data_IF_688193065965
#
_entry.id   IF_688193065965
#
_cell.length_a   1.000
_cell.length_b   1.000
_cell.length_c   1.000
_cell.angle_alpha   90.00
_cell.angle_beta   90.00
_cell.angle_gamma   90.00
#
_symmetry.space_group_name_H-M   'P 1'
#
loop_
_entity.id
_entity.type
_entity.pdbx_description
1 polymer ?
#
# COMPACT_ATOMS: atom_id res chain seq x y z
N UNK A 1 29.84 -29.53 -8.09
CA UNK A 1 28.29 -29.75 -7.68
C UNK A 1 29.31 -30.35 -6.20
N UNK A 2 30.05 -30.95 -5.86
CA UNK A 2 30.33 -31.41 -4.29
C UNK A 2 31.22 -30.05 -3.18
N UNK A 3 31.77 -28.69 -3.95
CA UNK A 3 32.12 -27.71 -3.20
C UNK A 3 31.18 -26.75 -2.81
N UNK A 4 30.16 -26.60 -3.29
CA UNK A 4 28.87 -25.82 -3.32
C UNK A 4 28.33 -25.81 -1.85
N UNK A 5 28.11 -27.28 -1.76
CA UNK A 5 27.54 -27.83 -0.21
C UNK A 5 28.49 -28.22 0.67
N UNK A 6 29.37 -28.33 0.43
CA UNK A 6 30.61 -28.15 1.50
C UNK A 6 30.70 -27.02 2.63
N UNK A 7 30.69 -25.91 1.37
CA UNK A 7 30.99 -24.82 2.02
C UNK A 7 29.46 -24.02 2.60
N UNK A 8 28.42 -24.74 2.30
CA UNK A 8 27.02 -24.34 2.81
C UNK A 8 27.21 -24.72 4.26
N UNK A 9 27.80 -26.05 3.91
CA UNK A 9 27.93 -26.88 5.65
C UNK A 9 28.48 -26.63 6.76
N UNK A 10 29.77 -26.12 5.92
CA UNK A 10 30.95 -24.96 6.32
C UNK A 10 30.34 -24.60 7.35
N UNK A 11 29.51 -23.03 6.93
CA UNK A 11 28.78 -21.78 6.65
C UNK A 11 27.63 -22.16 8.09
N UNK A 12 26.95 -23.58 8.14
CA UNK A 12 25.65 -23.79 8.79
C UNK A 12 26.83 -23.86 10.33
N UNK A 13 27.83 -25.08 10.24
CA UNK A 13 28.68 -25.19 11.06
C UNK A 13 29.31 -24.06 11.80
N UNK A 14 29.61 -22.79 10.97
CA UNK A 14 30.38 -21.52 11.29
C UNK A 14 29.22 -20.84 12.01
N UNK A 15 28.12 -21.02 11.85
CA UNK A 15 27.24 -20.55 12.61
C UNK A 15 26.80 -21.10 14.40
N UNK A 16 26.81 -21.95 14.17
CA UNK A 16 26.19 -22.77 15.19
C UNK A 16 27.33 -22.66 16.37
N UNK A 17 28.91 -22.36 15.99
CA UNK A 17 29.83 -22.33 16.48
C UNK A 17 30.01 -21.13 17.53
N UNK A 18 29.36 -20.17 17.14
CA UNK A 18 29.01 -18.67 17.76
C UNK A 18 27.38 -18.32 17.85
N UNK A 19 26.86 -18.80 18.75
CA UNK A 19 25.17 -18.56 18.92
C UNK A 19 25.14 -17.33 19.02
N UNK A 20 25.89 -16.59 19.91
CA UNK A 20 25.52 -15.14 20.74
C UNK A 20 25.50 -14.07 19.08
N UNK A 21 26.77 -14.37 18.34
CA UNK A 21 26.98 -13.54 16.88
C UNK A 21 25.67 -13.88 16.38
N UNK A 22 25.12 -14.91 15.88
CA UNK A 22 24.46 -15.15 15.23
C UNK A 22 22.75 -15.07 15.50
N UNK A 23 22.66 -15.20 16.59
CA UNK A 23 21.42 -14.73 17.62
C UNK A 23 21.36 -13.15 16.78
N UNK A 24 22.41 -12.54 17.56
CA UNK A 24 22.28 -10.61 17.53
C UNK A 24 22.27 -10.56 15.97
N UNK A 25 22.71 -11.06 15.17
CA UNK A 25 22.77 -10.99 14.01
C UNK A 25 21.66 -11.14 12.97
N UNK A 26 20.84 -12.61 13.46
CA UNK A 26 19.66 -12.65 13.05
C UNK A 26 18.61 -11.72 13.62
N UNK A 27 18.30 -11.54 14.40
CA UNK A 27 17.49 -10.48 15.41
C UNK A 27 17.17 -9.61 14.58
N UNK A 28 18.19 -8.69 14.42
CA UNK A 28 18.87 -7.51 13.48
C UNK A 28 18.39 -7.28 12.26
N UNK A 29 18.76 -8.26 11.30
CA UNK A 29 18.36 -8.88 9.99
C UNK A 29 16.77 -9.14 9.89
N UNK A 30 16.10 -9.99 11.19
CA UNK A 30 14.53 -10.14 11.09
C UNK A 30 14.14 -9.17 11.39
N UNK A 31 14.45 -7.68 12.20
CA UNK A 31 13.65 -6.87 12.38
C UNK A 31 13.57 -5.69 11.23
N UNK A 32 15.11 -5.53 10.47
CA UNK A 32 14.96 -4.28 9.43
C UNK A 32 13.90 -5.09 8.21
N UNK A 33 14.60 -6.91 7.67
CA UNK A 33 13.75 -7.40 6.66
C UNK A 33 11.98 -7.38 7.10
N UNK A 34 11.84 -7.60 8.74
CA UNK A 34 10.40 -7.83 8.57
C UNK A 34 9.72 -6.64 8.60
N UNK A 35 10.36 -5.87 8.83
CA UNK A 35 9.72 -4.53 8.75
C UNK A 35 8.97 -4.01 7.55
N UNK A 36 10.18 -4.17 6.51
CA UNK A 36 10.26 -4.12 5.11
C UNK A 36 9.15 -4.92 4.21
N UNK A 37 8.79 -5.87 4.92
CA UNK A 37 8.25 -6.97 4.53
C UNK A 37 6.77 -6.36 4.75
N UNK A 38 6.17 -6.12 6.13
CA UNK A 38 5.27 -5.65 6.50
C UNK A 38 4.54 -4.83 5.75
N UNK A 39 5.19 -3.36 5.35
CA UNK A 39 5.31 -2.41 4.91
C UNK A 39 5.47 -2.38 3.38
N UNK A 40 5.84 -3.06 2.79
CA UNK A 40 6.06 -3.91 1.47
C UNK A 40 4.54 -4.37 1.26
N UNK A 41 3.79 -5.21 1.75
CA UNK A 41 2.91 -6.06 1.67
C UNK A 41 1.72 -5.05 1.93
N UNK A 42 1.59 -4.17 2.34
CA UNK A 42 0.44 -2.58 2.34
C UNK A 42 0.89 -1.83 1.12
N UNK A 43 2.25 -1.76 1.07
CA UNK A 43 2.48 -0.86 -0.48
C UNK A 43 1.69 -1.52 -1.96
N UNK A 44 2.49 -3.35 -1.81
CA UNK A 44 1.42 -4.09 -2.51
C UNK A 44 0.22 -4.35 -3.04
N UNK A 45 -0.02 -4.43 -1.95
CA UNK A 45 -2.27 -4.48 -1.71
C UNK A 45 -2.60 -2.99 -2.04
N UNK A 46 -1.99 -2.02 -1.92
CA UNK A 46 -2.22 -0.44 -1.70
C UNK A 46 -1.92 0.28 -3.63
N UNK A 47 -0.95 0.35 -3.60
CA UNK A 47 -0.28 0.74 -4.80
C UNK A 47 -0.31 0.12 -6.09
N UNK A 48 0.75 -1.40 -6.18
CA UNK A 48 0.64 -2.23 -6.62
C UNK A 48 -0.56 -3.24 -7.70
N UNK A 49 -0.86 -3.62 -6.78
CA UNK A 49 -1.97 -4.53 -6.99
C UNK A 49 -3.24 -3.78 -7.74
N UNK A 50 -3.70 -4.35 -8.77
CA UNK A 50 -4.67 -3.63 -9.78
C UNK A 50 -6.03 -3.95 -9.23
N UNK A 51 -7.08 -2.78 -9.47
CA UNK A 51 -7.87 -3.27 -9.06
C UNK A 51 -8.87 -4.70 -9.48
N UNK A 52 -9.94 -4.93 -8.18
CA UNK A 52 -10.05 -6.38 -8.98
C UNK A 52 -11.43 -6.43 -9.30
N UNK A 53 -11.52 -6.04 -10.68
CA UNK A 53 -12.56 -5.73 -11.35
C UNK A 53 -11.70 -6.08 -12.88
N UNK A 54 -12.84 -6.58 -13.68
CA UNK A 54 -12.53 -6.64 -15.40
C UNK A 54 -12.01 -5.39 -16.19
N UNK A 55 -10.57 -5.74 -16.72
CA UNK A 55 -9.99 -4.03 -17.34
C UNK A 55 -10.28 -2.86 -16.15
N UNK A 56 -9.28 -2.94 -15.05
CA UNK A 56 -9.06 -1.74 -14.32
C UNK A 56 -8.34 -0.32 -15.18
N UNK A 57 -7.87 -0.88 -15.75
CA UNK A 57 -7.38 0.19 -16.62
C UNK A 57 -8.16 1.30 -17.09
N UNK A 58 -9.52 0.24 -17.77
CA UNK A 58 -11.21 1.12 -18.30
C UNK A 58 -11.19 2.25 -17.48
N UNK A 59 -11.56 1.54 -16.00
CA UNK A 59 -12.21 2.50 -14.70
C UNK A 59 -11.55 3.90 -14.51
N UNK A 60 -12.39 4.76 -14.66
CA UNK A 60 -11.91 6.30 -14.07
C UNK A 60 -12.78 6.92 -13.56
N UNK A 61 -12.22 7.88 -12.87
CA UNK A 61 -12.55 8.87 -12.19
C UNK A 61 -13.05 10.66 -12.78
N UNK A 62 -14.40 11.02 -13.02
CA UNK A 62 -14.42 11.85 -13.31
C UNK A 62 -14.68 12.97 -12.79
N UNK A 63 -13.82 14.48 -12.62
CA UNK A 63 -13.47 15.09 -11.03
C UNK A 63 -14.04 16.51 -12.13
N UNK A 64 -14.31 17.67 -10.73
CA UNK A 64 -14.65 18.73 -11.58
C UNK A 64 -13.67 19.64 -10.88
N UNK A 65 -12.66 20.32 -11.32
CA UNK A 65 -11.69 20.96 -11.26
C UNK A 65 -11.82 22.44 -11.39
N UNK A 66 -11.92 23.39 -10.68
CA UNK A 66 -11.67 24.71 -10.96
C UNK A 66 -10.14 25.71 -11.28
N UNK A 67 -10.37 25.57 -12.33
CA UNK A 67 -8.79 26.05 -13.22
C UNK A 67 -8.51 27.76 -12.78
N UNK A 68 -9.83 28.62 -12.31
CA UNK A 68 -9.33 29.63 -11.70
C UNK A 68 -8.61 29.84 -10.27
N UNK A 69 -9.22 28.65 -9.44
CA UNK A 69 -8.43 28.47 -8.01
C UNK A 69 -7.06 28.17 -8.44
N UNK A 70 -6.54 27.48 -9.31
CA UNK A 70 -5.42 26.72 -9.29
C UNK A 70 -5.18 25.30 -8.74
N UNK A 71 -6.69 25.02 -8.49
CA UNK A 71 -7.02 23.87 -7.22
C UNK A 71 -6.95 22.82 -8.01
N UNK A 72 -5.81 21.80 -7.84
CA UNK A 72 -5.30 20.54 -8.37
C UNK A 72 -6.32 19.09 -8.00
N UNK A 73 -7.22 19.72 -6.62
CA UNK A 73 -7.95 19.26 -5.66
C UNK A 73 -8.93 18.48 -6.62
N UNK A 74 -9.00 17.00 -6.53
CA UNK A 74 -10.08 16.53 -7.15
C UNK A 74 -11.72 16.86 -6.57
N UNK A 75 -12.20 17.75 -7.28
CA UNK A 75 -13.58 17.98 -6.63
C UNK A 75 -14.97 17.19 -7.32
N UNK A 76 -15.92 17.36 -6.56
CA UNK A 76 -17.19 16.43 -7.18
C UNK A 76 -17.93 17.18 -8.10
N UNK A 77 -18.89 16.31 -8.87
CA UNK A 77 -19.72 17.01 -9.68
C UNK A 77 -21.02 17.80 -8.76
N UNK A 78 -21.71 18.15 -9.59
CA UNK A 78 -23.24 18.61 -9.10
C UNK A 78 -23.90 17.78 -9.95
N UNK A 79 -25.12 17.09 -9.41
CA UNK A 79 -25.99 16.83 -9.97
C UNK A 79 -26.27 16.80 -11.69
N UNK A 80 -26.79 18.45 -11.42
CA UNK A 80 -26.88 18.51 -12.51
C UNK A 80 -25.75 18.50 -14.16
N UNK A 81 -24.55 18.91 -13.72
CA UNK A 81 -23.51 18.73 -14.52
C UNK A 81 -22.88 17.15 -14.31
N UNK A 82 -23.41 16.29 -13.41
CA UNK A 82 -23.43 14.81 -14.09
C UNK A 82 -24.54 14.18 -14.89
N UNK A 83 -25.64 14.89 -14.92
CA UNK A 83 -26.73 14.78 -16.22
C UNK A 83 -26.02 14.86 -17.55
N UNK A 84 -26.08 16.59 -17.50
CA UNK A 84 -25.56 16.72 -18.90
C UNK A 84 -24.27 15.87 -19.46
N UNK A 85 -23.46 15.55 -18.79
CA UNK A 85 -22.34 14.18 -19.03
C UNK A 85 -22.48 13.23 -19.24
N UNK A 86 -23.70 12.67 -18.51
CA UNK A 86 -24.49 11.50 -19.41
C UNK A 86 -25.67 11.74 -20.30
N UNK A 87 -26.24 12.55 -20.30
CA UNK A 87 -26.42 12.77 -21.75
C UNK A 87 -25.53 12.90 -23.20
N UNK A 88 -24.09 13.63 -22.80
CA UNK A 88 -23.55 14.63 -24.17
C UNK A 88 -22.09 12.98 -24.36
N UNK A 89 -21.59 12.58 -23.38
CA UNK A 89 -21.09 11.92 -23.61
C UNK A 89 -21.20 10.73 -25.04
N UNK A 90 -19.68 10.03 -25.61
CA UNK A 90 -19.94 9.23 -26.41
C UNK A 90 -18.43 7.99 -25.75
N UNK A 91 -17.70 8.43 -25.11
CA UNK A 91 -16.26 7.97 -24.64
C UNK A 91 -16.91 7.02 -23.36
N UNK A 92 -18.11 6.76 -22.66
CA UNK A 92 -17.86 5.49 -21.46
C UNK A 92 -18.68 4.86 -22.04
N UNK A 93 -18.76 3.47 -21.64
CA UNK A 93 -19.84 2.76 -21.90
C UNK A 93 -20.73 2.48 -21.14
N UNK A 94 -20.17 2.85 -19.54
CA UNK A 94 -21.64 3.18 -18.24
C UNK A 94 -20.74 4.61 -17.62
N UNK A 95 -21.38 5.19 -17.17
CA UNK A 95 -21.21 7.04 -16.30
C UNK A 95 -21.88 6.54 -15.13
N UNK A 96 -21.60 6.59 -13.57
CA UNK A 96 -22.00 6.59 -12.44
C UNK A 96 -21.63 7.93 -11.57
N UNK A 97 -22.83 8.31 -10.53
CA UNK A 97 -22.91 9.06 -9.76
C UNK A 97 -22.42 8.28 -7.98
N UNK A 98 -22.47 8.79 -7.14
CA UNK A 98 -22.56 8.30 -5.65
C UNK A 98 -22.30 9.08 -4.97
N UNK A 99 -22.83 8.99 -3.89
CA UNK A 99 -22.48 10.13 -2.69
C UNK A 99 -22.88 9.14 -1.22
N UNK A 100 -21.77 9.59 -0.37
CA UNK A 100 -21.87 8.74 0.82
C UNK A 100 -22.94 9.49 1.73
N UNK A 101 -22.99 8.50 2.96
CA UNK A 101 -24.44 8.87 3.69
C UNK A 101 -24.12 7.86 4.83
N UNK A 102 -24.46 8.43 6.28
CA UNK A 102 -25.00 7.59 7.55
C UNK A 102 -26.71 7.05 6.75
N UNK A 103 -26.59 5.72 7.15
CA UNK A 103 -27.24 4.94 6.80
C UNK A 103 -27.98 4.23 8.41
N UNK A 104 -29.63 4.55 8.94
CA UNK A 104 -30.00 4.18 10.39
C UNK A 104 -30.63 2.85 9.93
N UNK A 105 -30.52 1.94 10.42
CA UNK A 105 -31.03 0.36 10.33
C UNK A 105 -31.83 0.47 10.88
N UNK A 106 -33.15 0.89 11.42
CA UNK A 106 -33.76 0.18 12.77
C UNK A 106 -34.81 -0.77 12.31
N UNK A 107 -36.30 -1.03 13.16
CA UNK A 107 -36.84 -2.75 13.18
C UNK A 107 -36.30 -4.05 13.18
N UNK A 108 -34.94 -3.88 13.43
CA UNK A 108 -34.34 -5.20 13.55
C UNK A 108 -33.87 -5.09 15.42
N UNK A 109 -33.57 -6.12 16.45
CA UNK A 109 -33.50 -6.25 17.37
C UNK A 109 -32.18 -5.23 18.13
N UNK A 110 -31.02 -4.56 17.42
CA UNK A 110 -30.66 -4.38 17.94
C UNK A 110 -30.17 -2.65 16.67
N UNK A 111 -30.90 -1.49 16.81
CA UNK A 111 -30.37 -0.80 15.45
C UNK A 111 -29.01 -0.24 15.51
N UNK A 112 -28.51 -0.01 14.56
CA UNK A 112 -27.53 0.44 13.63
C UNK A 112 -27.24 1.25 13.06
N UNK A 113 -26.26 2.04 13.18
CA UNK A 113 -25.90 3.25 12.04
C UNK A 113 -24.48 3.02 11.49
N UNK A 114 -24.41 2.49 9.97
CA UNK A 114 -23.10 2.85 9.34
C UNK A 114 -23.49 3.18 8.25
N UNK A 115 -22.56 3.74 7.42
CA UNK A 115 -22.05 4.39 5.93
C UNK A 115 -22.36 3.49 4.64
N UNK A 116 -23.51 4.38 4.48
CA UNK A 116 -23.93 3.56 2.84
C UNK A 116 -23.49 4.60 1.47
N UNK A 117 -23.98 3.93 0.15
CA UNK A 117 -23.59 4.95 -0.52
C UNK A 117 -25.03 4.65 -0.93
N UNK A 118 -25.02 6.07 -1.52
CA UNK A 118 -26.90 6.32 -2.58
C UNK A 118 -25.59 6.40 -4.55
N UNK A 119 -26.75 5.50 -4.81
CA UNK A 119 -25.78 5.36 -6.10
C UNK A 119 -27.11 5.41 -7.22
N UNK A 120 -26.33 5.90 -8.69
CA UNK A 120 -27.21 5.89 -9.45
C UNK A 120 -27.33 4.69 -10.22
N UNK A 121 -28.33 4.26 -11.11
CA UNK A 121 -28.38 2.90 -11.69
C UNK A 121 -27.72 1.99 -12.73
N UNK A 122 -26.66 2.91 -13.31
CA UNK A 122 -25.39 2.44 -13.91
C UNK A 122 -24.23 1.85 -12.86
N UNK A 123 -24.36 2.23 -11.61
CA UNK A 123 -23.17 2.07 -10.37
C UNK A 123 -22.54 0.40 -10.61
N UNK A 124 -23.51 -0.36 -10.53
CA UNK A 124 -22.54 -1.71 -10.79
C UNK A 124 -22.03 -1.84 -12.11
N UNK A 125 -22.53 -1.71 -13.14
CA UNK A 125 -22.43 -1.56 -14.57
C UNK A 125 -21.04 -1.06 -14.64
N UNK A 126 -20.80 0.06 -14.39
CA UNK A 126 -19.31 0.53 -14.32
C UNK A 126 -18.05 -0.60 -13.92
N UNK A 127 -18.19 -1.41 -12.77
CA UNK A 127 -17.95 -1.97 -12.35
C UNK A 127 -17.85 -3.66 -13.33
N UNK A 128 -18.47 -3.82 -13.71
CA UNK A 128 -19.19 -5.12 -14.32
C UNK A 128 -19.05 -6.00 -13.56
N UNK A 129 -19.76 -6.18 -12.11
CA UNK A 129 -19.98 -6.98 -10.98
C UNK A 129 -21.20 -7.40 -10.72
N UNK A 130 -21.38 -8.63 -11.02
CA UNK A 130 -23.22 -9.04 -10.38
C UNK A 130 -23.00 -9.64 -9.34
N UNK A 131 -24.50 -9.41 -9.06
CA UNK A 131 -24.84 -10.03 -7.08
C UNK A 131 -24.12 -11.07 -6.67
N UNK A 132 -23.94 -11.33 -5.58
CA UNK A 132 -24.24 -12.96 -5.39
C UNK A 132 -25.25 -13.46 -5.02
N UNK A 133 -26.47 -12.66 -4.92
CA UNK A 133 -27.65 -12.83 -4.57
C UNK A 133 -28.59 -11.81 -5.22
N UNK A 134 -29.95 -12.14 -5.72
CA UNK A 134 -30.87 -11.53 -6.17
C UNK A 134 -30.33 -10.21 -7.13
N UNK A 135 -30.74 -9.19 -7.51
CA UNK A 135 -29.91 -8.15 -8.44
C UNK A 135 -29.17 -6.70 -7.76
N UNK A 136 -29.31 -6.29 -8.68
CA UNK A 136 -28.77 -4.69 -8.72
C UNK A 136 -30.05 -3.84 -8.95
N UNK A 137 -30.13 -2.57 -8.76
CA UNK A 137 -30.44 -1.13 -8.60
C UNK A 137 -31.17 -1.08 -10.02
N UNK A 138 -32.79 -0.87 -10.42
CA UNK A 138 -33.35 -0.77 -11.90
C UNK A 138 -33.55 0.74 -11.57
N UNK A 139 -33.28 1.16 -12.89
CA UNK A 139 -33.88 2.59 -13.78
C UNK A 139 -35.35 2.99 -13.00
N UNK A 140 -35.63 2.46 -12.95
CA UNK A 140 -37.47 2.70 -12.53
C UNK A 140 -37.35 3.03 -11.14
N UNK A 141 -36.21 2.27 -10.15
CA UNK A 141 -36.20 2.41 -8.58
C UNK A 141 -35.21 3.53 -8.19
N UNK A 142 -34.78 4.27 -9.34
CA UNK A 142 -33.52 5.57 -9.10
C UNK A 142 -34.64 7.04 -9.18
N UNK A 143 -35.49 6.45 -9.20
CA UNK A 143 -36.76 7.77 -9.11
C UNK A 143 -37.27 8.69 -7.58
N UNK A 144 -37.79 9.42 -7.77
CA UNK A 144 -38.21 9.81 -6.13
C UNK A 144 -39.35 9.23 -6.17
N UNK A 145 -40.57 8.40 -6.59
CA UNK A 145 -41.66 7.84 -6.49
C UNK A 145 -40.98 6.53 -6.71
N UNK A 146 -39.91 5.96 -7.18
CA UNK A 146 -39.57 4.69 -7.41
C UNK A 146 -39.89 3.78 -6.11
N UNK A 147 -39.95 2.38 -6.18
CA UNK A 147 -39.62 1.57 -4.84
C UNK A 147 -38.04 1.78 -4.47
N UNK A 148 -38.19 1.68 -3.17
CA UNK A 148 -37.12 1.64 -2.01
C UNK A 148 -36.96 0.42 -2.06
N UNK A 149 -35.33 0.52 -2.51
CA UNK A 149 -35.00 -0.72 -2.59
C UNK A 149 -33.16 -0.38 -1.95
N UNK A 150 -32.65 -1.43 -1.47
CA UNK A 150 -31.34 -1.80 -0.78
C UNK A 150 -30.54 -2.78 -1.70
N UNK A 151 -28.76 -2.64 -1.72
CA UNK A 151 -28.09 -3.84 -1.73
C UNK A 151 -27.40 -3.70 -0.51
N UNK A 152 -27.38 -5.35 -0.20
CA UNK A 152 -25.83 -5.32 0.44
C UNK A 152 -24.50 -5.59 0.34
N UNK A 153 -24.15 -4.92 1.19
CA UNK A 153 -22.79 -5.34 1.13
C UNK A 153 -22.58 -6.91 1.95
N UNK A 154 -20.89 -7.86 1.24
CA UNK A 154 -21.55 -9.70 1.96
C UNK A 154 -21.28 -8.98 3.39
N UNK A 155 -20.30 -8.29 3.68
CA UNK A 155 -19.89 -7.86 5.26
C UNK A 155 -21.24 -7.47 5.82
N UNK A 156 -22.19 -6.85 5.72
CA UNK A 156 -23.57 -5.93 6.36
C UNK A 156 -24.60 -7.64 6.80
N UNK A 157 -24.37 -8.36 5.05
CA UNK A 157 -24.81 -9.15 5.04
C UNK A 157 -24.63 -10.52 6.12
N UNK A 158 -23.11 -11.16 6.08
CA UNK A 158 -23.15 -12.25 7.26
C UNK A 158 -23.16 -11.45 8.46
N UNK A 159 -22.39 -10.26 8.65
CA UNK A 159 -22.71 -9.62 10.02
C UNK A 159 -24.08 -9.18 10.67
N UNK A 160 -25.36 -9.08 10.08
CA UNK A 160 -26.53 -8.93 10.76
C UNK A 160 -27.89 -9.90 10.43
N UNK A 161 -27.18 -10.55 8.62
CA UNK A 161 -28.38 -11.83 9.16
C UNK A 161 -27.65 -12.81 9.12
N UNK A 162 -26.56 -13.30 9.60
CA UNK A 162 -25.86 -14.44 9.72
C UNK A 162 -25.74 -15.50 8.21
N UNK A 163 -25.84 -14.45 7.35
CA UNK A 163 -25.24 -15.17 5.81
C UNK A 163 -26.94 -15.76 5.24
N UNK A 164 -28.10 -15.39 5.83
CA UNK A 164 -29.05 -16.19 5.39
C UNK A 164 -29.40 -15.93 3.68
N UNK A 165 -29.68 -16.97 2.97
CA UNK A 165 -29.96 -16.79 1.54
C UNK A 165 -30.89 -15.97 0.85
N UNK A 166 -32.43 -16.22 2.44
CA UNK A 166 -33.57 -15.85 2.02
C UNK A 166 -34.03 -13.76 2.67
N UNK A 167 -32.57 -13.39 2.48
CA UNK A 167 -32.68 -11.85 2.78
C UNK A 167 -33.25 -11.11 1.68
N UNK A 168 -33.07 -11.73 0.40
CA UNK A 168 -33.55 -11.15 -0.50
C UNK A 168 -35.34 -11.41 -0.39
N UNK A 169 -35.73 -9.86 -0.78
CA UNK A 169 -37.26 -9.28 -0.64
C UNK A 169 -37.74 -9.10 0.65
N UNK A 170 -37.11 -9.34 1.89
CA UNK A 170 -37.16 -8.91 3.02
C UNK A 170 -37.08 -7.71 3.45
N UNK A 171 -38.25 -6.75 3.79
CA UNK A 171 -38.21 -5.45 3.88
C UNK A 171 -37.48 -5.09 5.70
N UNK A 172 -36.81 -4.25 5.54
CA UNK A 172 -35.88 -2.93 6.31
C UNK A 172 -36.65 -2.19 6.05
N UNK A 173 -36.50 -1.20 7.35
CA UNK A 173 -36.33 -0.26 7.70
C UNK A 173 -35.05 1.07 8.00
N UNK A 174 -35.02 1.43 6.84
CA UNK A 174 -33.96 2.26 6.70
C UNK A 174 -34.24 3.77 6.82
N UNK A 175 -33.25 4.17 7.71
CA UNK A 175 -33.83 5.84 7.69
C UNK A 175 -35.04 6.34 8.26
N UNK A 176 -35.89 5.46 8.74
CA UNK A 176 -37.27 5.77 9.08
C UNK A 176 -38.14 4.80 8.41
N UNK A 177 -37.38 4.38 6.64
CA UNK A 177 -38.67 4.15 5.60
C UNK A 177 -38.40 2.76 4.95
N UNK A 178 -39.84 1.80 5.01
CA UNK A 178 -39.62 0.78 4.92
C UNK A 178 -38.79 0.21 3.26
N UNK A 179 -38.09 -0.42 3.12
CA UNK A 179 -36.83 -0.32 2.01
C UNK A 179 -36.70 -2.26 1.75
N UNK A 180 -37.09 -2.73 0.66
CA UNK A 180 -36.60 -3.87 0.06
C UNK A 180 -35.22 -4.22 0.22
N UNK A 181 -34.96 -5.60 0.54
CA UNK A 181 -33.50 -6.22 0.04
C UNK A 181 -33.45 -6.98 -1.17
N UNK A 182 -32.58 -6.17 -2.28
CA UNK A 182 -32.89 -6.72 -3.44
C UNK A 182 -31.74 -7.21 -3.97
N UNK A 183 -30.51 -7.44 -3.44
CA UNK A 183 -29.74 -7.98 -3.95
C UNK A 183 -28.65 -8.23 -2.71
N UNK A 184 -27.14 -8.78 -2.44
CA UNK A 184 -26.06 -9.07 -1.94
C UNK A 184 -24.99 -8.87 -2.54
N UNK A 185 -24.07 -8.01 -2.38
CA UNK A 185 -22.57 -8.16 -3.30
C UNK A 185 -21.44 -9.18 -2.68
N UNK A 186 -21.06 -9.77 -4.23
CA UNK A 186 -19.89 -10.32 -3.33
C UNK A 186 -18.91 -9.99 -2.83
N UNK A 187 -17.84 -10.36 -1.90
CA UNK A 187 -16.93 -10.23 -0.90
C UNK A 187 -16.06 -9.44 -1.23
N UNK A 188 -15.44 -9.24 -2.18
CA UNK A 188 -14.49 -9.04 -3.44
C UNK A 188 -14.61 -7.19 -3.96
N UNK A 189 -16.55 -7.00 -3.72
CA UNK A 189 -16.81 -5.80 -4.02
C UNK A 189 -17.18 -4.74 -2.88
N UNK A 190 -16.12 -3.71 -2.88
CA UNK A 190 -16.19 -2.38 -2.05
C UNK A 190 -15.65 -1.52 -2.75
N UNK A 191 -17.11 -0.93 -3.42
CA UNK A 191 -16.81 0.27 -3.93
C UNK A 191 -18.48 0.45 -3.42
N UNK A 192 -18.01 2.47 -3.08
CA UNK A 192 -17.06 2.89 -2.75
C UNK A 192 -16.56 2.28 -1.41
N UNK A 193 -15.33 2.47 -0.82
CA UNK A 193 -14.53 1.48 0.01
C UNK A 193 -15.59 1.64 1.70
N UNK A 194 -16.14 2.57 1.43
CA UNK A 194 -16.85 2.80 3.04
C UNK A 194 -18.18 2.55 2.90
N UNK A 195 -18.84 1.75 1.97
CA UNK A 195 -20.22 1.75 1.52
C UNK A 195 -20.70 -0.15 2.20
N UNK A 196 -21.56 -0.08 3.31
CA UNK A 196 -21.53 -1.11 3.62
C UNK A 196 -23.17 -1.96 2.58
N UNK A 197 -24.21 -0.84 2.66
CA UNK A 197 -24.98 -0.83 1.57
C UNK A 197 -25.20 0.24 0.49
N UNK A 198 -25.85 -0.48 -0.72
CA UNK A 198 -26.17 0.78 -1.51
C UNK A 198 -27.88 0.92 -2.15
N UNK A 199 -28.35 2.35 -1.93
CA UNK A 199 -29.63 2.77 -1.91
C UNK A 199 -29.85 3.79 -3.33
N UNK A 200 -30.39 3.70 -4.27
CA UNK A 200 -30.81 4.35 -5.25
C UNK A 200 -30.55 6.14 -4.84
N UNK A 201 -29.78 6.74 -5.58
CA UNK A 201 -29.39 7.87 -5.69
C UNK A 201 -31.00 8.80 -5.80
N UNK A 202 -31.40 8.45 -6.22
CA UNK A 202 -32.77 9.18 -6.55
C UNK A 202 -32.92 10.59 -7.13
N UNK A 203 -32.39 10.79 -8.48
CA UNK A 203 -32.51 11.91 -9.24
C UNK A 203 -33.56 11.96 -10.01
N UNK A 204 -34.38 13.13 -9.28
CA UNK A 204 -35.50 13.56 -9.93
C UNK A 204 -35.20 14.46 -11.23
N UNK A 205 -35.74 14.58 -12.27
CA UNK A 205 -35.53 14.81 -13.66
C UNK A 205 -36.26 15.59 -13.67
N UNK A 206 -36.85 16.02 -13.28
CA UNK A 206 -37.96 17.42 -13.11
C UNK A 206 -37.70 18.63 -12.47
N UNK A 207 -36.92 18.63 -11.73
CA UNK A 207 -36.69 19.41 -10.71
C UNK A 207 -34.88 20.42 -10.95
N UNK A 208 -35.06 21.45 -10.76
CA UNK A 208 -33.43 22.47 -10.96
C UNK A 208 -32.77 21.64 -9.96
N UNK A 209 -31.81 20.80 -10.48
CA UNK A 209 -30.87 20.20 -10.27
C UNK A 209 -29.38 21.15 -8.99
N UNK A 210 -29.09 21.39 -8.08
CA UNK A 210 -28.26 22.70 -8.01
C UNK A 210 -26.70 22.33 -8.43
N UNK A 211 -26.58 23.42 -9.73
CA UNK A 211 -25.32 23.52 -9.78
C UNK A 211 -24.20 23.70 -8.90
N UNK A 212 -24.20 24.56 -8.53
CA UNK A 212 -23.62 25.50 -7.20
C UNK A 212 -23.20 24.20 -6.45
N UNK A 213 -23.59 23.04 -6.11
CA UNK A 213 -23.35 22.36 -4.60
C UNK A 213 -22.74 20.68 -5.52
N UNK A 214 -21.35 20.54 -5.41
CA UNK A 214 -20.64 19.67 -6.04
C UNK A 214 -20.47 18.58 -5.08
N UNK A 215 -21.21 17.55 -4.81
CA UNK A 215 -20.87 16.85 -3.51
C UNK A 215 -20.65 15.45 -4.66
N UNK A 216 -21.10 14.84 -5.64
CA UNK A 216 -21.54 13.86 -6.27
C UNK A 216 -19.85 13.49 -7.13
N UNK A 217 -19.73 11.90 -6.31
CA UNK A 217 -18.78 11.31 -7.01
C UNK A 217 -18.44 10.76 -8.11
N UNK A 218 -18.12 10.33 -9.27
CA UNK A 218 -18.22 10.27 -10.59
C UNK A 218 -17.11 9.28 -10.74
N UNK A 219 -17.64 7.68 -11.67
CA UNK A 219 -16.80 6.90 -12.09
C UNK A 219 -17.32 6.74 -13.38
N UNK A 220 -16.79 6.10 -14.25
CA UNK A 220 -16.92 6.33 -15.62
C UNK A 220 -16.13 4.82 -16.28
N UNK A 221 -16.49 3.95 -17.65
CA UNK A 221 -15.82 2.88 -17.33
C UNK A 221 -15.67 3.68 -19.57
N UNK A 222 -14.32 3.61 -19.98
CA UNK A 222 -14.24 4.05 -21.08
C UNK A 222 -14.97 2.70 -22.20
N UNK A 223 -15.30 3.24 -22.71
CA UNK A 223 -15.83 2.06 -23.94
C UNK A 223 -14.45 1.27 -24.76
N UNK A 224 -14.57 0.08 -25.34
CA UNK A 224 -13.32 -0.67 -26.22
C UNK A 224 -12.78 0.31 -27.41
N UNK A 225 -11.53 0.62 -26.82
CA UNK A 225 -10.55 0.88 -27.79
C UNK A 225 -10.75 2.48 -27.59
N UNK A 226 -11.19 3.06 -26.75
CA UNK A 226 -11.38 4.42 -26.30
C UNK A 226 -9.97 4.56 -24.84
N UNK A 227 -8.88 5.78 -25.87
CA UNK A 227 -7.89 6.21 -24.54
C UNK A 227 -8.18 6.87 -23.75
N UNK A 228 -8.03 7.56 -22.69
CA UNK A 228 -8.21 7.89 -21.59
C UNK A 228 -8.02 9.79 -22.26
N UNK A 229 -7.21 10.18 -22.98
CA UNK A 229 -6.85 10.97 -23.71
C UNK A 229 -7.89 11.36 -24.42
N UNK A 230 -8.63 10.69 -25.17
CA UNK A 230 -9.84 10.89 -25.99
C UNK A 230 -10.60 11.34 -25.59
N UNK A 231 -10.73 10.20 -24.37
CA UNK A 231 -11.96 10.88 -23.65
C UNK A 231 -12.29 12.18 -22.69
N UNK A 232 -10.74 12.56 -22.50
CA UNK A 232 -10.49 13.83 -21.79
C UNK A 232 -10.75 15.24 -22.54
N UNK A 233 -10.47 14.74 -24.19
CA UNK A 233 -10.23 15.63 -24.94
C UNK A 233 -12.21 15.91 -25.06
N UNK A 234 -12.92 14.75 -25.05
CA UNK A 234 -14.72 14.97 -25.61
C UNK A 234 -14.72 15.60 -24.39
N UNK A 235 -14.70 15.15 -23.33
CA UNK A 235 -15.09 15.69 -21.60
C UNK A 235 -14.76 17.22 -21.77
N UNK A 236 -13.55 17.88 -22.00
CA UNK A 236 -13.12 19.31 -22.13
C UNK A 236 -13.98 20.02 -23.48
N UNK A 237 -14.33 19.39 -24.31
CA UNK A 237 -15.49 20.20 -25.48
C UNK A 237 -17.08 20.14 -24.49
N UNK A 238 -17.39 19.16 -23.62
CA UNK A 238 -18.50 19.30 -23.05
C UNK A 238 -18.87 20.57 -21.77
N UNK A 239 -17.49 20.53 -20.68
CA UNK A 239 -17.51 21.32 -19.81
C UNK A 239 -17.07 22.79 -20.48
N UNK A 240 -16.96 23.29 -21.72
CA UNK A 240 -16.50 24.32 -22.07
C UNK A 240 -18.07 24.77 -22.65
N UNK A 241 -18.89 23.76 -23.10
CA UNK A 241 -20.34 24.33 -23.39
C UNK A 241 -21.15 24.82 -22.50
N UNK A 242 -20.51 23.70 -21.00
CA UNK A 242 -21.73 23.75 -19.89
C UNK A 242 -21.03 25.13 -19.33
N UNK A 243 -19.86 25.58 -19.56
CA UNK A 243 -19.43 27.25 -18.95
C UNK A 243 -19.99 28.23 -20.05
N UNK A 244 -19.82 27.87 -20.90
CA UNK A 244 -20.42 29.12 -22.28
C UNK A 244 -22.05 28.94 -22.01
N UNK A 245 -22.96 27.79 -21.15
CA UNK A 245 -24.59 27.99 -21.04
C UNK A 245 -24.67 28.54 -19.32
N UNK A 246 -23.69 27.79 -18.91
CA UNK A 246 -23.96 28.37 -17.50
C UNK A 246 -22.83 29.02 -16.94
N UNK A 247 -22.45 30.22 -17.12
CA UNK A 247 -21.54 31.36 -16.42
C UNK A 247 -21.80 31.27 -15.30
N UNK A 248 -22.55 31.71 -14.74
CA UNK A 248 -23.08 31.88 -13.19
C UNK A 248 -22.39 30.94 -12.41
N UNK A 249 -22.89 29.58 -12.50
CA UNK A 249 -21.95 28.64 -12.13
C UNK A 249 -21.02 27.65 -12.40
N UNK A 250 -20.67 27.69 -13.39
CA UNK A 250 -19.78 26.77 -14.19
C UNK A 250 -18.45 27.81 -15.27
N UNK A 251 -18.42 29.05 -14.41
CA UNK A 251 -17.28 29.90 -14.82
C UNK A 251 -15.90 29.59 -13.99
N UNK A 252 -14.77 28.69 -15.17
CA UNK A 252 -13.88 28.32 -14.76
C UNK A 252 -13.83 26.94 -14.17
N UNK A 253 -14.99 26.30 -14.27
CA UNK A 253 -15.01 24.86 -14.06
C UNK A 253 -14.71 24.17 -15.32
N UNK A 254 -13.63 23.52 -15.03
CA UNK A 254 -13.18 22.09 -16.09
C UNK A 254 -13.40 20.52 -15.45
N UNK A 255 -13.25 19.24 -16.37
CA UNK A 255 -12.98 18.35 -15.71
C UNK A 255 -11.90 17.43 -16.15
N UNK A 256 -11.72 16.62 -15.57
CA UNK A 256 -10.32 15.95 -15.38
C UNK A 256 -10.78 14.68 -14.92
N UNK A 257 -10.12 13.51 -15.97
CA UNK A 257 -10.18 12.42 -15.81
C UNK A 257 -9.05 12.07 -15.11
N UNK A 258 -9.23 10.99 -14.21
CA UNK A 258 -8.15 10.10 -13.72
C UNK A 258 -8.76 8.27 -13.74
N UNK A 259 -7.27 8.03 -14.17
CA UNK A 259 -7.37 6.67 -13.51
C UNK A 259 -8.19 6.18 -11.85
N UNK A 260 -8.82 5.04 -11.89
CA UNK A 260 -9.72 5.27 -10.78
C UNK A 260 -8.90 4.53 -9.65
N UNK A 261 -7.93 3.43 -10.10
CA UNK A 261 -7.02 3.36 -9.03
C UNK A 261 -5.80 4.63 -8.62
N UNK A 262 -5.65 5.31 -9.62
CA UNK A 262 -4.13 6.21 -9.44
C UNK A 262 -5.30 7.48 -8.36
N UNK A 263 -6.81 7.71 -8.85
CA UNK A 263 -7.10 8.35 -7.85
C UNK A 263 -7.50 7.92 -6.35
N UNK A 264 -7.64 6.77 -5.96
CA UNK A 264 -7.77 6.40 -4.56
C UNK A 264 -6.66 6.09 -3.76
N UNK A 265 -5.06 6.43 -4.49
CA UNK A 265 -4.28 5.77 -4.02
C UNK A 265 -3.16 7.20 -4.20
N UNK A 266 -4.10 8.45 -4.33
CA UNK A 266 -2.64 9.69 -4.47
C UNK A 266 -3.05 10.30 -3.44
N UNK A 267 -3.50 10.36 -2.35
CA UNK A 267 -3.24 10.98 -1.31
C UNK A 267 -2.59 10.02 -0.40
N UNK A 268 -2.48 9.05 -0.40
CA UNK A 268 -1.68 8.04 0.74
C UNK A 268 0.05 7.66 0.08
N UNK A 269 0.16 7.74 -1.30
CA UNK A 269 1.32 7.25 -2.52
C UNK A 269 2.19 7.97 -1.36
N UNK A 270 2.27 8.99 -1.24
CA UNK A 270 3.61 10.03 -0.84
C UNK A 270 4.26 9.54 0.64
N UNK A 271 3.13 9.27 1.24
CA UNK A 271 2.85 8.93 2.97
C UNK A 271 3.77 7.22 2.50
N UNK A 272 3.17 5.96 1.89
CA UNK A 272 3.45 5.46 2.33
C UNK A 272 5.02 5.06 1.95
N UNK A 273 5.30 6.32 0.34
CA UNK A 273 6.87 5.80 -0.26
C UNK A 273 7.42 6.46 0.89
N UNK A 274 7.24 7.41 1.75
CA UNK A 274 8.25 8.13 2.41
C UNK A 274 8.22 6.95 4.13
N UNK A 275 7.68 5.93 4.18
CA UNK A 275 7.29 5.17 5.78
C UNK A 275 8.24 3.83 4.45
N UNK A 276 7.97 3.57 3.53
CA UNK A 276 9.17 2.80 2.45
C UNK A 276 10.33 3.13 2.54
N UNK A 277 10.91 4.46 2.51
CA UNK A 277 12.05 4.90 2.67
C UNK A 277 12.94 4.81 3.94
N UNK A 278 11.78 4.99 5.08
CA UNK A 278 11.93 5.08 6.23
C UNK A 278 12.52 4.00 6.93
N UNK A 279 11.87 2.97 6.44
CA UNK A 279 11.71 1.23 7.15
C UNK A 279 13.20 0.60 6.39
N UNK A 280 13.22 1.32 5.11
CA UNK A 280 14.64 0.94 4.18
C UNK A 280 16.15 1.59 4.53
N UNK A 281 16.19 2.68 5.50
CA UNK A 281 17.12 3.09 6.18
C UNK A 281 17.19 2.51 7.57
N UNK A 282 16.15 1.67 8.41
CA UNK A 282 16.23 0.85 9.24
C UNK A 282 16.88 -0.38 9.08
N UNK A 283 16.33 -0.89 8.15
CA UNK A 283 17.36 -2.01 7.09
C UNK A 283 18.85 -1.80 6.94
N UNK A 284 18.80 -0.67 6.24
CA UNK A 284 20.37 -0.18 5.93
C UNK A 284 21.24 0.13 7.51
N UNK A 285 20.90 0.32 8.26
CA UNK A 285 21.40 0.53 9.74
C UNK A 285 21.73 -1.18 10.59
N UNK A 286 20.22 -2.09 10.20
CA UNK A 286 21.06 -3.07 10.91
C UNK A 286 21.71 -4.25 9.83
N UNK A 287 21.98 -3.66 8.49
CA UNK A 287 22.94 -4.51 7.56
C UNK A 287 24.63 -3.52 8.03
N UNK A 288 24.60 -2.34 8.37
CA UNK A 288 25.92 -1.81 8.73
C UNK A 288 26.50 -2.34 9.73
N UNK A 289 25.37 -2.96 10.97
CA UNK A 289 25.34 -3.21 12.14
C UNK A 289 25.97 -5.06 12.15
N UNK A 290 25.19 -5.60 11.32
CA UNK A 290 25.79 -6.54 10.81
C UNK A 290 27.33 -6.96 9.86
N UNK A 291 27.44 -6.08 9.45
CA UNK A 291 29.00 -5.57 8.30
C UNK A 291 29.85 -5.42 9.48
N UNK A 292 29.72 -4.47 10.58
CA UNK A 292 30.55 -4.14 12.00
C UNK A 292 30.89 -5.73 12.69
N UNK A 293 29.90 -6.42 12.51
CA UNK A 293 29.84 -7.90 13.26
C UNK A 293 30.62 -8.40 12.83
N UNK A 294 30.73 -8.81 11.12
CA UNK A 294 31.33 -9.55 10.34
C UNK A 294 32.64 -9.30 10.54
N UNK A 295 33.16 -7.86 10.45
CA UNK A 295 34.47 -7.26 10.17
C UNK A 295 35.55 -7.47 11.53
N UNK A 296 34.43 -7.10 12.89
CA UNK A 296 35.64 -8.48 13.89
C UNK A 296 35.61 -9.63 14.00
N UNK A 297 34.41 -10.09 13.34
CA UNK A 297 34.74 -11.58 13.69
C UNK A 297 35.77 -11.96 12.93
N UNK A 298 35.78 -11.20 11.42
CA UNK A 298 37.27 -11.17 10.27
C UNK A 298 38.50 -10.96 10.69
N UNK A 299 38.66 -10.27 11.76
CA UNK A 299 39.81 -10.02 12.33
C UNK A 299 40.29 -11.06 13.60
N UNK A 300 39.27 -11.80 13.99
CA UNK A 300 39.66 -12.96 15.09
C UNK A 300 39.93 -14.40 14.41
N UNK A 301 39.61 -14.35 13.21
CA UNK A 301 40.38 -15.75 12.12
C UNK A 301 40.71 -15.24 10.98
N UNK A 302 41.22 -14.27 11.58
CA UNK A 302 42.84 -14.07 10.60
C UNK A 302 44.29 -15.18 10.60
N UNK A 303 44.29 -15.81 11.62
CA UNK A 303 44.59 -17.00 11.85
C UNK A 303 44.78 -17.76 10.70
N UNK A 304 43.23 -18.32 10.94
CA UNK A 304 42.66 -19.45 10.46
C UNK A 304 42.66 -18.94 8.53
N UNK A 305 42.49 -18.11 8.20
CA UNK A 305 42.55 -17.82 7.20
C UNK A 305 44.28 -17.70 6.62
N UNK A 306 45.20 -17.17 7.10
CA UNK A 306 46.27 -17.26 6.73
C UNK A 306 47.33 -18.85 6.81
N UNK A 307 46.23 -19.94 7.46
CA UNK A 307 46.60 -21.18 7.71
C UNK A 307 46.10 -21.77 6.22
N UNK A 308 45.23 -21.66 5.76
CA UNK A 308 44.30 -22.01 4.71
C UNK A 308 44.62 -21.45 3.68
N UNK A 309 45.38 -19.93 3.60
CA UNK A 309 46.22 -19.33 2.07
C UNK A 309 47.46 -20.34 1.83
N UNK A 310 48.65 -20.49 3.16
CA UNK A 310 49.19 -21.05 3.50
C UNK A 310 49.29 -22.83 2.57
N UNK A 311 48.12 -23.04 2.71
CA UNK A 311 47.91 -24.74 2.44
C UNK A 311 47.30 -24.80 0.90
N UNK A 312 47.47 -23.50 0.20
CA UNK A 312 46.84 -23.30 -0.96
C UNK A 312 45.67 -23.14 -1.86
N UNK A 313 44.88 -22.47 -0.51
CA UNK A 313 43.13 -22.49 -0.86
C UNK A 313 43.43 -21.03 -1.39
N UNK A 314 42.78 -20.67 -2.50
CA UNK A 314 42.73 -19.29 -3.37
C UNK A 314 41.75 -18.71 -2.56
N UNK A 315 42.00 -17.32 -3.07
CA UNK A 315 41.31 -16.30 -2.47
C UNK A 315 39.82 -16.13 -3.20
N UNK A 316 39.14 -16.21 -4.09
CA UNK A 316 38.24 -16.76 -4.94
C UNK A 316 37.43 -17.94 -3.68
N UNK A 317 37.76 -18.83 -3.26
CA UNK A 317 37.30 -20.08 -2.48
C UNK A 317 37.26 -19.28 -1.34
N UNK A 318 38.07 -18.25 -0.60
CA UNK A 318 37.75 -17.47 0.64
C UNK A 318 36.81 -17.20 0.40
N UNK A 319 36.76 -15.91 -0.65
CA UNK A 319 35.36 -14.73 -0.98
C UNK A 319 34.38 -15.80 -0.81
N UNK A 320 34.08 -16.49 -1.89
CA UNK A 320 32.99 -17.67 -1.76
C UNK A 320 32.71 -18.26 -0.24
N UNK A 321 32.83 -18.39 0.18
CA UNK A 321 33.09 -19.42 1.62
C UNK A 321 32.16 -17.98 2.47
N UNK A 322 32.78 -17.34 2.92
CA UNK A 322 32.81 -15.49 3.49
C UNK A 322 31.00 -15.03 2.77
N UNK A 323 30.96 -15.40 1.86
CA UNK A 323 29.39 -14.81 0.86
C UNK A 323 28.31 -15.79 1.09
N UNK A 324 28.73 -17.04 1.05
CA UNK A 324 27.95 -18.58 1.47
C UNK A 324 27.72 -17.66 3.36
N UNK A 325 28.56 -17.59 4.15
CA UNK A 325 28.17 -17.57 5.81
C UNK A 325 27.20 -16.05 5.83
N UNK A 326 27.17 -15.40 5.13
CA UNK A 326 26.81 -13.68 5.32
C UNK A 326 25.36 -14.05 4.37
N UNK A 327 25.23 -14.98 3.20
CA UNK A 327 24.08 -15.31 2.20
C UNK A 327 22.93 -16.21 3.80
N UNK A 328 23.87 -16.96 4.66
CA UNK A 328 22.96 -18.00 5.31
C UNK A 328 22.32 -17.14 6.44
N UNK A 329 22.96 -15.95 6.66
CA UNK A 329 22.76 -15.41 7.72
C UNK A 329 21.34 -14.17 7.46
N UNK A 330 21.42 -14.01 5.92
CA UNK A 330 20.63 -13.04 5.49
C UNK A 330 19.18 -13.97 5.51
N UNK A 331 19.46 -15.30 5.07
CA UNK A 331 18.18 -16.05 4.86
C UNK A 331 17.53 -16.18 5.99
N UNK A 332 18.10 -16.62 6.99
CA UNK A 332 17.95 -17.18 8.37
C UNK A 332 17.39 -15.95 8.78
N UNK A 333 17.75 -14.32 9.48
CA UNK A 333 16.87 -13.34 9.29
C UNK A 333 16.02 -12.63 8.02
N UNK A 334 15.68 -12.98 6.77
CA UNK A 334 14.80 -13.41 6.10
C UNK A 334 13.60 -14.52 6.67
N UNK A 335 13.68 -15.93 6.76
CA UNK A 335 13.16 -16.24 7.33
C UNK A 335 11.99 -16.13 8.68
N UNK A 336 13.05 -15.44 9.59
CA UNK A 336 12.21 -14.99 11.04
C UNK A 336 12.03 -13.73 10.81
N UNK A 337 12.29 -12.82 10.02
CA UNK A 337 11.54 -11.64 9.25
C UNK A 337 10.40 -11.80 8.55
N UNK A 338 9.97 -12.58 8.10
CA UNK A 338 8.82 -13.06 7.11
C UNK A 338 7.65 -13.51 8.59
N UNK A 339 7.93 -13.86 9.46
CA UNK A 339 7.26 -14.18 10.57
C UNK A 339 6.74 -13.77 11.41
N UNK A 340 8.18 -12.77 11.48
CA UNK A 340 7.47 -11.32 12.23
C UNK A 340 6.65 -10.19 11.42
N UNK A 341 7.00 -10.35 10.21
CA UNK A 341 5.95 -9.79 8.99
C UNK A 341 5.08 -10.27 9.09
N UNK A 342 4.41 -11.31 9.37
CA UNK A 342 2.93 -11.86 9.42
C UNK A 342 2.15 -11.13 10.66
N UNK A 343 2.37 -10.72 11.70
CA UNK A 343 2.16 -10.37 13.08
C UNK A 343 2.53 -8.60 12.74
N UNK A 344 3.11 -8.13 12.27
CA UNK A 344 3.52 -6.78 11.94
C UNK A 344 2.18 -6.45 10.48
N UNK A 345 2.04 -7.16 10.12
CA UNK A 345 0.82 -6.95 8.96
C UNK A 345 -0.65 -6.65 9.76
N UNK A 346 -0.98 -7.77 10.48
CA UNK A 346 -2.27 -7.70 11.59
C UNK A 346 -2.33 -6.32 12.61
N UNK A 347 -0.60 -6.05 13.13
CA UNK A 347 -0.74 -4.71 13.93
C UNK A 347 -0.96 -3.50 13.55
N UNK A 348 -0.52 -3.11 11.65
CA UNK A 348 -0.23 -2.45 10.84
C UNK A 348 -1.94 -1.70 10.77
N UNK A 349 -3.12 -3.35 10.57
CA UNK A 349 -4.09 -3.26 10.20
C UNK A 349 -4.95 -3.01 11.51
N UNK A 350 -5.08 -2.88 12.59
CA UNK A 350 -5.43 -3.07 14.03
C UNK A 350 -5.20 -1.75 14.31
N UNK A 351 -3.94 -1.35 14.45
CA UNK A 351 -3.55 -0.08 14.91
C UNK A 351 -4.44 1.44 13.95
N UNK A 352 -4.59 1.22 12.64
CA UNK A 352 -4.96 2.60 11.38
C UNK A 352 -6.79 2.51 12.62
N UNK A 353 -6.80 3.49 13.01
CA UNK A 353 -8.43 3.77 13.22
C UNK A 353 -9.54 3.46 11.93
N UNK A 354 -10.42 3.19 12.72
CA UNK A 354 -11.92 1.99 11.61
C UNK A 354 -12.07 3.51 11.02
N UNK A 355 -11.84 4.96 11.22
CA UNK A 355 -12.12 5.84 10.51
C UNK A 355 -11.26 6.86 9.61
N UNK A 356 -9.77 6.12 9.47
CA UNK A 356 -9.32 6.53 8.34
C UNK A 356 -8.96 5.60 7.01
N UNK A 357 -10.06 5.57 6.58
CA UNK A 357 -9.93 5.18 5.62
C UNK A 357 -8.94 4.94 4.39
N UNK A 358 -8.06 4.31 4.89
CA UNK A 358 -6.67 3.41 4.10
C UNK A 358 -7.35 2.54 2.63
N UNK A 359 -7.35 2.73 1.77
CA UNK A 359 -7.61 2.33 0.67
C UNK A 359 -7.18 0.79 0.55
N UNK A 360 -7.99 -0.48 0.62
CA UNK A 360 -7.82 -1.80 0.57
C UNK A 360 -6.78 -2.22 1.37
N UNK A 361 -6.57 -1.66 2.59
CA UNK A 361 -5.38 -2.10 4.08
C UNK A 361 -5.94 -3.50 4.02
N UNK A 362 -7.40 -3.85 4.15
CA UNK A 362 -7.94 -5.20 4.53
C UNK A 362 -7.19 -6.36 3.74
N UNK A 363 -6.69 -6.17 2.50
CA UNK A 363 -6.50 -6.85 1.77
C UNK A 363 -4.77 -6.73 1.38
N UNK A 364 -4.23 -6.31 2.12
CA UNK A 364 -2.46 -6.71 2.71
C UNK A 364 -2.37 -8.04 3.39
N UNK A 365 -1.84 -8.81 2.69
CA UNK A 365 -1.29 -10.30 2.96
C UNK A 365 -0.10 -10.44 2.33
N UNK A 366 0.67 -11.32 3.04
CA UNK A 366 1.59 -11.89 2.56
C UNK A 366 1.47 -13.04 1.26
N UNK A 367 1.64 -12.40 -0.25
CA UNK A 367 1.20 -13.19 -1.28
C UNK A 367 2.49 -13.42 -1.60
N UNK A 368 3.01 -14.25 -3.23
CA UNK A 368 3.96 -14.43 -4.07
C UNK A 368 5.09 -13.38 -4.20
N UNK A 369 4.58 -12.14 -4.67
CA UNK A 369 4.86 -10.98 -4.56
C UNK A 369 5.71 -10.74 -3.68
N UNK A 370 5.18 -10.45 -2.43
CA UNK A 370 5.75 -10.27 -0.79
C UNK A 370 7.20 -10.96 -1.06
N UNK A 371 6.79 -12.65 -0.82
CA UNK A 371 7.98 -13.45 -0.99
C UNK A 371 9.03 -13.44 -1.57
N UNK A 372 8.58 -13.02 -3.15
CA UNK A 372 10.07 -12.31 -3.71
C UNK A 372 11.02 -11.38 -3.46
N UNK A 373 9.83 -10.26 -2.97
CA UNK A 373 10.31 -9.24 -2.49
C UNK A 373 11.06 -9.90 -1.46
N UNK A 374 10.39 -9.93 -0.15
CA UNK A 374 11.49 -10.53 0.59
C UNK A 374 12.60 -11.64 0.61
N UNK A 375 12.50 -12.54 -0.19
CA UNK A 375 14.11 -12.99 -0.82
C UNK A 375 14.75 -12.36 -1.35
N UNK A 376 14.49 -11.61 -2.36
CA UNK A 376 15.31 -10.75 -3.08
C UNK A 376 16.01 -9.23 -2.11
N UNK A 377 15.46 -8.99 -1.19
CA UNK A 377 15.84 -7.93 0.02
C UNK A 377 16.90 -8.93 1.18
N UNK A 378 16.27 -9.84 1.12
CA UNK A 378 17.37 -10.91 2.05
C UNK A 378 19.07 -11.82 0.91
N UNK A 379 18.89 -11.87 0.37
CA UNK A 379 19.69 -12.06 -1.03
C UNK A 379 20.71 -10.75 -1.22
N UNK A 380 19.85 -9.53 -1.52
CA UNK A 380 20.61 -8.46 -1.89
C UNK A 380 21.61 -8.23 -0.77
N UNK A 381 21.02 -7.59 0.61
CA UNK A 381 21.20 -7.80 2.03
C UNK A 381 22.51 -8.72 2.29
N UNK A 382 22.83 -9.87 1.92
CA UNK A 382 23.70 -11.00 2.20
C UNK A 382 24.93 -10.87 1.62
N UNK A 383 24.55 -10.21 0.35
CA UNK A 383 25.59 -10.16 -0.68
C UNK A 383 26.23 -8.86 -1.01
N UNK A 384 25.58 -8.12 -0.43
CA UNK A 384 25.94 -6.31 -0.31
C UNK A 384 26.77 -6.18 1.13
N UNK A 385 25.97 -6.57 2.06
CA UNK A 385 27.44 -6.76 3.29
C UNK A 385 28.23 -7.69 3.54
N UNK A 386 28.06 -9.14 2.80
CA UNK A 386 28.99 -10.11 3.01
C UNK A 386 30.33 -9.32 2.20
N UNK A 387 30.58 -8.68 0.98
CA UNK A 387 31.18 -8.68 0.08
C UNK A 387 31.95 -7.60 1.02
N UNK A 388 32.21 -6.48 1.22
CA UNK A 388 33.23 -5.72 1.95
C UNK A 388 33.99 -6.86 3.31
N UNK A 389 33.32 -7.59 3.84
CA UNK A 389 34.37 -8.51 4.93
C UNK A 389 35.34 -9.49 4.00
N UNK A 390 34.66 -9.97 3.20
CA UNK A 390 35.32 -10.74 2.26
C UNK A 390 36.11 -10.35 1.33
N UNK A 391 36.18 -9.27 1.06
CA UNK A 391 37.06 -8.88 0.11
C UNK A 391 38.26 -8.61 1.41
N UNK A 392 38.33 -7.89 2.56
CA UNK A 392 39.03 -7.49 3.37
C UNK A 392 39.84 -8.82 3.73
N UNK A 393 39.01 -9.57 4.52
CA UNK A 393 39.09 -10.98 5.05
C UNK A 393 40.47 -11.87 3.90
N UNK A 394 40.26 -12.00 2.89
CA UNK A 394 40.76 -12.77 1.46
C UNK A 394 42.00 -12.31 1.02
N UNK A 395 42.54 -11.30 1.30
CA UNK A 395 43.77 -10.53 1.75
C UNK A 395 44.98 -10.57 2.48
N UNK A 396 45.11 -11.43 2.93
CA UNK A 396 46.17 -11.71 4.62
C UNK A 396 47.56 -11.33 3.64
N UNK A 397 48.01 -10.16 4.30
CA UNK A 397 49.55 -10.32 4.32
C UNK A 397 50.57 -11.02 5.18
N UNK A 398 50.63 -12.12 4.50
CA UNK A 398 51.38 -13.29 5.36
C UNK A 398 52.44 -13.05 5.80
N UNK A 399 53.23 -11.95 5.30
CA UNK A 399 54.53 -11.70 5.82
C UNK A 399 54.24 -10.85 7.12
N UNK A 400 53.08 -10.13 7.06
CA UNK A 400 52.66 -9.25 8.71
C UNK A 400 52.44 -10.13 10.24
N UNK A 401 51.97 -11.51 9.45
CA UNK A 401 50.89 -12.13 10.17
C UNK A 401 52.10 -13.46 10.65
N UNK A 402 53.07 -13.29 10.35
CA UNK A 402 54.52 -14.26 10.73
C UNK A 402 55.46 -13.27 11.60
N UNK A 403 55.09 -11.76 11.71
CA UNK A 403 56.55 -10.82 12.23
C UNK A 403 55.24 -10.43 13.71
N UNK A 404 54.62 -11.01 14.15
CA UNK A 404 54.12 -10.43 15.83
C UNK A 404 54.56 -9.72 16.53
N UNK A 405 56.35 -9.13 15.92
CA UNK A 405 56.65 -8.23 17.05
C UNK A 405 56.93 -6.87 16.37
N UNK A 406 56.69 -5.79 16.87
CA UNK A 406 56.73 -4.09 16.34
C UNK A 406 55.59 -3.97 15.21
N UNK A 407 55.29 -2.60 14.77
CA UNK A 407 54.83 -2.06 14.10
C UNK A 407 54.29 -2.03 12.78
N UNK A 408 52.32 -2.53 12.99
CA UNK A 408 51.03 -2.69 12.26
C UNK A 408 50.43 -1.28 12.53
N UNK A 409 50.94 -0.40 12.33
CA UNK A 409 50.25 1.35 13.22
C UNK A 409 49.06 1.32 11.38
N UNK A 410 49.59 1.00 10.16
CA UNK A 410 48.85 1.28 9.19
C UNK A 410 47.68 0.35 8.39
N UNK A 411 47.87 -0.65 8.97
CA UNK A 411 47.00 -1.78 8.29
C UNK A 411 45.40 -1.26 9.36
N UNK A 412 45.46 -1.03 10.61
CA UNK A 412 44.80 -0.84 11.73
C UNK A 412 44.25 0.13 11.23
N UNK A 413 44.91 1.61 10.91
CA UNK A 413 44.26 2.70 10.78
C UNK A 413 43.11 2.90 9.60
N UNK A 414 43.24 1.40 8.80
CA UNK A 414 42.30 1.88 7.21
C UNK A 414 41.07 1.10 7.51
N UNK A 415 41.08 0.00 8.72
CA UNK A 415 40.11 -0.52 9.38
C UNK A 415 39.28 0.01 10.15
N UNK A 416 40.09 0.83 11.01
CA UNK A 416 39.78 1.81 11.90
C UNK A 416 38.68 2.68 11.18
N UNK A 417 39.46 3.47 9.91
CA UNK A 417 38.83 4.40 9.23
C UNK A 417 37.36 4.12 8.90
N UNK A 418 37.53 2.90 7.96
CA UNK A 418 36.20 1.93 7.43
C UNK A 418 35.15 2.08 9.02
N UNK A 419 35.53 1.44 9.76
CA UNK A 419 34.43 1.58 11.22
C UNK A 419 34.05 2.52 11.39
N UNK A 420 34.90 3.59 11.32
CA UNK A 420 34.54 5.37 11.82
C UNK A 420 33.63 5.56 10.41
N UNK A 421 33.69 5.14 9.57
CA UNK A 421 33.12 5.44 8.17
C UNK A 421 31.37 5.02 8.42
N UNK A 422 31.61 3.94 8.80
CA UNK A 422 30.11 2.82 9.06
C UNK A 422 29.08 3.81 10.40
N UNK A 423 29.99 4.07 11.45
CA UNK A 423 29.46 4.45 12.48
C UNK A 423 28.43 5.61 12.05
N UNK A 424 29.57 6.60 11.26
CA UNK A 424 29.10 7.95 11.35
C UNK A 424 27.83 8.09 10.47
N UNK A 425 27.62 6.87 9.24
CA UNK A 425 26.69 6.91 8.41
C UNK A 425 25.20 6.25 8.90
N UNK A 426 25.65 5.26 10.07
CA UNK A 426 24.60 4.90 11.23
C UNK A 426 24.09 6.19 11.82
N UNK A 427 24.62 6.85 12.31
CA UNK A 427 24.65 7.61 13.46
C UNK A 427 24.01 8.76 12.41
N UNK A 428 23.77 9.11 11.47
CA UNK A 428 23.37 10.04 10.42
C UNK A 428 22.23 9.51 9.85
N UNK A 429 21.87 8.21 9.37
CA UNK A 429 20.76 7.89 9.00
C UNK A 429 19.77 7.87 10.29
N UNK A 430 20.67 7.45 11.33
CA UNK A 430 19.71 7.27 12.94
C UNK A 430 18.73 8.95 13.24
N UNK A 431 19.89 9.70 13.01
CA UNK A 431 19.73 11.25 13.22
C UNK A 431 18.64 11.70 11.95
N UNK A 432 18.66 11.71 11.02
CA UNK A 432 17.45 11.96 9.72
C UNK A 432 16.16 11.20 9.77
N UNK A 433 15.96 9.73 10.74
CA UNK A 433 14.89 8.97 10.94
C UNK A 433 14.12 9.80 11.95
N UNK A 434 15.26 10.29 13.11
CA UNK A 434 14.68 10.95 14.30
C UNK A 434 14.12 12.41 14.32
N UNK A 435 14.73 13.36 13.13
CA UNK A 435 14.32 14.45 13.17
C UNK A 435 13.11 13.99 12.02
N UNK A 436 12.60 13.37 10.64
CA UNK A 436 11.73 13.41 10.01
C UNK A 436 10.53 12.42 11.31
N UNK A 437 10.94 11.36 12.16
CA UNK A 437 10.10 10.99 12.69
C UNK A 437 9.35 12.14 13.86
N UNK A 438 10.28 13.00 14.41
CA UNK A 438 9.41 14.29 14.94
C UNK A 438 9.06 15.11 14.00
N UNK A 439 8.98 15.44 13.06
CA UNK A 439 8.41 16.26 11.85
C UNK A 439 6.85 15.90 12.04
N UNK A 440 7.04 14.30 11.65
CA UNK A 440 5.76 13.95 11.51
C UNK A 440 5.09 13.43 12.57
N UNK A 441 5.21 13.80 13.88
CA UNK A 441 4.36 13.69 15.26
C UNK A 441 4.33 14.93 15.14
N UNK A 442 5.42 16.27 15.73
CA UNK A 442 4.49 17.98 15.03
C UNK A 442 3.23 17.80 14.24
N UNK A 443 3.56 18.00 13.07
CA UNK A 443 2.33 18.06 12.05
C UNK A 443 1.50 17.05 12.77
N UNK A 444 1.20 15.70 12.93
CA UNK A 444 0.23 15.22 13.78
C UNK A 444 -0.64 16.21 14.62
N UNK A 445 0.27 16.44 15.86
CA UNK A 445 -0.50 16.76 17.15
C UNK A 445 -0.63 18.67 16.41
N UNK A 446 -0.58 18.97 15.71
CA UNK A 446 -0.88 20.71 14.88
C UNK A 446 -1.97 20.10 14.05
N UNK A 447 -2.81 18.93 13.59
CA UNK A 447 -3.43 18.29 13.11
C UNK A 447 -4.71 18.33 14.19
N UNK A 448 -4.16 17.57 15.12
CA UNK A 448 -5.32 17.19 16.26
C UNK A 448 -5.90 18.53 17.26
N UNK A 449 -4.77 19.70 17.25
CA UNK A 449 -4.96 20.86 17.98
C UNK A 449 -5.36 21.74 16.96
N UNK A 450 -5.94 21.44 15.51
CA UNK A 450 -6.68 22.80 14.95
C UNK A 450 -7.58 22.81 15.42
N UNK A 451 -8.32 24.10 15.57
CA UNK A 451 -9.77 24.00 16.12
C UNK A 451 -10.64 24.17 14.97
N UNK A 452 -11.44 22.98 14.46
CA UNK A 452 -12.28 23.09 13.44
C UNK A 452 -13.43 24.01 13.56
N UNK A 453 -13.31 24.97 14.38
CA UNK A 453 -14.41 26.00 14.51
C UNK A 453 -15.69 25.71 14.76
N UNK A 454 -16.03 24.54 15.49
CA UNK A 454 -17.50 23.84 15.44
C UNK A 454 -17.40 23.76 17.29
N UNK A 455 -18.07 24.10 18.17
CA UNK A 455 -18.17 23.28 19.51
C UNK A 455 -19.18 22.20 18.96
#
# INVERSE_FOLDING_TARGET
MNTLWQDVRYGVRALWKSPGFTLVAVLALALGIGANTSLFSVVNAVLLRPLPFPEPERLVGVNSINQKKGDDQFGGASPADFLDWRAQHNSFAAIAAYSGGNVNLSGVEQPEQFVGARVSDDFFEVFKVQPLLGRTILPEENVVRGNRVVVLSHRLWQRRFGGDPNVVGKTLTINGKSTTVVGVMPPDFKQPSFAEAWTPLLMDTGEMQPRESRYFTITARLKDGVTLEQAQAEMNVIAGRLEAQYKETNEGWGVRLVRLHEQDVTQVRPALLILLGAVGFVLLIACVNVANLLLARATARHKEVAIRTALGATRARIIRQLLIESLLLALLGGGTGLLLALWGVDAMTALVPSDWRFPRLDESRIDGVVLGFTLGVSVVTGLLFGILPALKASNPNVYESLKETSRSATAGLRLQRLRGLLVVSEIALTMLLLVGAGLMLKSLVRLQQSDLGFD
#
